data_IF_298183467435
#
_entry.id   IF_298183467435
#
_cell.length_a   1.000
_cell.length_b   1.000
_cell.length_c   1.000
_cell.angle_alpha   90.00
_cell.angle_beta   90.00
_cell.angle_gamma   90.00
#
_symmetry.space_group_name_H-M   'P 1'
#
loop_
_entity.id
_entity.type
_entity.pdbx_description
1 polymer ?
#
# COMPACT_ATOMS: atom_id res chain seq x y z
N UNK A 1 22.90 5.28 67.03
CA UNK A 1 23.53 3.80 67.00
C UNK A 1 22.91 3.15 66.11
N UNK A 2 24.02 3.30 64.74
CA UNK A 2 25.43 2.47 64.58
C UNK A 2 25.26 0.81 64.74
N UNK A 3 25.43 0.50 63.66
CA UNK A 3 25.48 -0.13 62.50
C UNK A 3 25.18 -1.57 61.98
N UNK A 4 25.03 -1.86 60.37
CA UNK A 4 25.98 -2.35 59.42
C UNK A 4 25.14 -2.78 58.64
N UNK A 5 25.09 -2.38 57.13
CA UNK A 5 26.64 -2.50 56.52
C UNK A 5 27.19 -4.40 56.38
N UNK A 6 27.17 -4.68 55.21
CA UNK A 6 28.41 -4.68 54.02
C UNK A 6 27.68 -5.67 53.03
N UNK A 7 27.41 -5.72 51.65
CA UNK A 7 28.22 -5.25 50.52
C UNK A 7 28.50 -6.71 49.50
N UNK A 8 28.26 -7.08 48.77
CA UNK A 8 29.05 -6.32 47.53
C UNK A 8 28.40 -6.43 46.25
N UNK A 9 28.53 -5.67 45.27
CA UNK A 9 29.68 -4.85 44.57
C UNK A 9 30.49 -5.60 43.42
N UNK A 10 29.88 -4.78 42.46
CA UNK A 10 30.92 -4.43 41.28
C UNK A 10 30.30 -3.36 40.45
N UNK A 11 30.25 -2.13 39.79
CA UNK A 11 31.30 -1.36 40.04
C UNK A 11 32.03 -1.50 38.58
N UNK A 12 32.45 -0.96 37.39
CA UNK A 12 32.92 0.37 37.18
C UNK A 12 32.17 0.77 35.60
N UNK A 13 31.46 1.78 34.98
CA UNK A 13 32.21 3.26 35.40
C UNK A 13 33.01 3.57 34.74
N UNK A 14 32.93 3.95 33.27
CA UNK A 14 33.86 5.14 32.67
C UNK A 14 32.76 6.07 31.95
N UNK A 15 32.44 6.93 31.76
CA UNK A 15 32.04 8.02 30.75
C UNK A 15 33.54 8.88 31.17
N UNK A 16 34.42 9.44 29.73
CA UNK A 16 35.31 10.20 29.81
C UNK A 16 34.87 10.81 28.55
N UNK A 17 34.76 12.32 28.94
CA UNK A 17 34.58 13.46 28.03
C UNK A 17 36.19 14.05 28.10
N UNK A 18 36.87 14.02 26.88
CA UNK A 18 37.67 15.45 26.72
C UNK A 18 37.93 15.63 25.66
N UNK A 19 37.66 17.00 25.85
CA UNK A 19 37.47 18.56 24.48
C UNK A 19 38.46 17.82 23.73
N UNK A 20 38.27 18.40 22.26
CA UNK A 20 39.37 18.37 21.15
C UNK A 20 38.57 19.07 19.82
N UNK A 21 38.70 19.97 19.91
CA UNK A 21 38.49 21.07 18.30
C UNK A 21 37.67 20.68 17.85
N UNK A 22 36.95 21.77 17.47
CA UNK A 22 35.79 21.73 16.55
C UNK A 22 36.29 21.37 15.09
N UNK A 23 35.67 20.51 13.87
CA UNK A 23 36.26 19.98 12.88
C UNK A 23 36.20 21.68 12.34
N UNK A 24 36.80 22.29 11.40
CA UNK A 24 36.87 23.34 10.09
C UNK A 24 35.74 23.24 9.36
N UNK A 25 35.03 24.39 9.34
CA UNK A 25 33.66 24.44 8.24
C UNK A 25 34.74 23.76 6.87
N UNK A 26 33.74 23.01 6.37
CA UNK A 26 34.23 23.04 5.09
C UNK A 26 34.85 24.24 3.66
N UNK A 27 36.37 24.34 3.39
CA UNK A 27 35.98 25.23 2.26
C UNK A 27 35.15 25.29 1.16
N UNK A 28 35.09 26.28 0.48
CA UNK A 28 33.92 26.31 -0.72
C UNK A 28 35.35 25.45 -1.84
N UNK A 29 33.95 24.98 -2.30
CA UNK A 29 34.66 24.02 -3.48
C UNK A 29 35.33 24.41 -4.45
N UNK A 30 36.04 24.13 -4.53
CA UNK A 30 37.55 24.55 -5.07
C UNK A 30 37.32 24.60 -6.34
N UNK A 31 37.21 26.29 -7.34
CA UNK A 31 37.80 26.13 -8.78
C UNK A 31 38.35 25.50 -9.30
N UNK A 32 38.60 24.44 -9.70
CA UNK A 32 39.55 23.43 -10.56
C UNK A 32 39.65 23.81 -11.92
N UNK A 33 39.73 25.05 -12.17
CA UNK A 33 40.50 25.42 -13.65
C UNK A 33 41.70 24.70 -14.30
N UNK A 34 41.18 23.68 -14.90
CA UNK A 34 42.68 22.68 -15.73
C UNK A 34 41.50 22.54 -16.97
N UNK A 35 41.82 22.84 -18.41
CA UNK A 35 42.04 22.50 -19.27
C UNK A 35 40.67 22.77 -20.59
N UNK A 36 40.85 24.43 -20.48
CA UNK A 36 40.48 24.61 -21.81
C UNK A 36 41.08 24.76 -23.40
N UNK A 37 41.13 22.94 -23.59
CA UNK A 37 40.94 23.20 -25.62
C UNK A 37 39.77 22.50 -25.96
N UNK A 38 39.85 22.49 -26.89
CA UNK A 38 38.97 22.08 -28.42
C UNK A 38 37.78 21.07 -27.68
N UNK A 39 36.80 21.58 -28.09
CA UNK A 39 35.81 22.55 -28.91
C UNK A 39 34.71 22.96 -28.26
N UNK A 40 34.93 24.09 -29.03
CA UNK A 40 33.35 24.71 -28.45
C UNK A 40 32.61 24.79 -29.73
N UNK A 41 31.17 23.68 -29.51
CA UNK A 41 30.15 24.26 -30.13
C UNK A 41 29.21 25.79 -29.79
N UNK A 42 29.69 26.51 -30.70
CA UNK A 42 28.83 27.43 -31.26
C UNK A 42 27.41 27.26 -30.94
N UNK A 43 26.66 28.71 -30.13
CA UNK A 43 25.24 28.66 -29.90
C UNK A 43 24.87 28.91 -31.37
N UNK A 44 23.92 28.00 -31.97
CA UNK A 44 23.04 27.95 -32.97
C UNK A 44 21.85 27.34 -32.67
N UNK A 45 20.92 28.28 -32.38
CA UNK A 45 19.25 28.01 -32.05
C UNK A 45 18.52 27.34 -33.14
N UNK A 46 18.94 25.67 -32.99
CA UNK A 46 18.07 24.83 -34.12
C UNK A 46 16.84 24.84 -33.14
N UNK A 47 16.13 25.59 -34.30
CA UNK A 47 14.70 25.05 -34.12
C UNK A 47 14.29 23.66 -33.79
N UNK A 48 13.31 23.71 -32.53
CA UNK A 48 12.76 22.54 -32.37
C UNK A 48 11.52 22.14 -32.99
N UNK A 49 12.31 21.08 -34.07
CA UNK A 49 11.37 20.32 -35.30
C UNK A 49 11.28 19.07 -34.81
N UNK A 50 10.30 18.27 -34.43
CA UNK A 50 10.02 16.81 -34.36
C UNK A 50 10.78 16.12 -33.89
N UNK A 51 10.09 15.02 -33.34
CA UNK A 51 10.52 14.02 -32.11
C UNK A 51 10.95 13.28 -33.25
N UNK A 52 12.88 13.10 -33.12
CA UNK A 52 13.56 11.88 -33.61
C UNK A 52 13.96 10.80 -32.17
N UNK A 53 13.42 10.06 -32.50
CA UNK A 53 13.60 9.11 -31.24
C UNK A 53 15.08 8.32 -31.99
N UNK A 54 15.86 8.90 -31.95
CA UNK A 54 17.00 8.38 -32.29
C UNK A 54 17.87 6.96 -31.17
N UNK A 55 17.68 5.80 -31.94
CA UNK A 55 18.26 4.62 -31.32
C UNK A 55 19.32 4.81 -31.85
N UNK A 56 20.00 5.13 -30.58
CA UNK A 56 21.51 5.08 -30.81
C UNK A 56 21.68 3.92 -31.23
N UNK A 57 22.59 3.57 -32.50
CA UNK A 57 23.44 2.11 -33.30
C UNK A 57 24.54 1.79 -32.02
N UNK A 58 24.30 0.89 -31.52
CA UNK A 58 24.81 -0.29 -30.51
C UNK A 58 24.28 0.29 -28.69
N UNK A 59 24.31 -1.04 -28.47
CA UNK A 59 24.12 -1.16 -26.88
C UNK A 59 22.62 -2.06 -26.38
N UNK A 60 22.63 -2.45 -25.34
CA UNK A 60 21.24 -3.25 -25.12
C UNK A 60 20.13 -1.80 -25.35
N UNK A 61 19.12 -2.42 -25.65
CA UNK A 61 17.61 -1.75 -26.08
C UNK A 61 17.79 -0.97 -24.92
N UNK A 62 17.06 0.46 -24.50
CA UNK A 62 16.64 0.95 -23.57
C UNK A 62 14.76 0.93 -23.25
N UNK A 63 14.85 0.21 -22.45
CA UNK A 63 13.23 -0.19 -22.46
C UNK A 63 12.28 0.49 -22.13
N UNK A 64 11.98 1.01 -22.21
CA UNK A 64 10.51 2.02 -22.75
C UNK A 64 10.20 2.24 -21.83
N UNK A 65 9.53 3.74 -21.15
CA UNK A 65 9.18 4.37 -20.17
C UNK A 65 8.30 3.65 -18.92
N UNK A 66 7.00 2.78 -20.03
CA UNK A 66 6.06 2.15 -19.61
C UNK A 66 6.67 0.55 -19.15
N UNK A 67 7.62 0.13 -19.75
CA UNK A 67 8.47 -1.25 -18.99
C UNK A 67 9.10 -1.01 -17.36
N UNK A 68 9.11 0.48 -17.83
CA UNK A 68 10.46 0.48 -16.68
C UNK A 68 9.61 1.02 -14.88
N UNK A 69 10.11 -0.10 -14.18
CA UNK A 69 9.29 -0.18 -12.32
C UNK A 69 9.84 1.37 -11.97
N UNK A 70 9.97 2.28 -12.55
CA UNK A 70 10.60 4.05 -12.22
C UNK A 70 10.17 3.89 -10.37
N UNK A 71 8.76 3.33 -9.71
CA UNK A 71 8.64 3.94 -8.18
C UNK A 71 9.03 2.76 -7.41
N UNK A 72 9.47 3.17 -6.37
CA UNK A 72 9.77 2.34 -5.03
C UNK A 72 9.26 2.65 -3.72
N UNK A 73 8.59 1.05 -2.93
CA UNK A 73 7.50 1.45 -2.25
C UNK A 73 8.71 0.38 -0.98
N UNK A 74 9.13 1.10 -0.07
CA UNK A 74 9.36 0.59 1.20
C UNK A 74 8.43 0.39 1.95
N UNK A 75 8.50 -1.39 2.98
CA UNK A 75 7.55 -1.73 3.51
C UNK A 75 8.18 -2.07 5.15
N UNK A 76 8.29 -1.88 5.90
CA UNK A 76 8.70 -2.25 7.24
C UNK A 76 7.77 -3.69 7.90
N UNK A 77 8.25 -4.63 8.24
CA UNK A 77 7.60 -5.86 8.46
C UNK A 77 7.82 -6.16 9.76
N UNK A 78 6.90 -7.14 11.05
CA UNK A 78 7.45 -7.58 11.81
C UNK A 78 8.34 -9.34 10.95
N UNK A 79 8.79 -9.22 12.57
CA UNK A 79 9.94 -10.72 11.81
C UNK A 79 9.05 -11.82 11.35
N UNK A 80 7.59 -11.80 11.65
CA UNK A 80 6.24 -13.12 11.42
C UNK A 80 6.24 -12.49 9.64
N UNK A 81 6.05 -11.47 9.68
CA UNK A 81 5.58 -11.01 8.18
C UNK A 81 6.52 -11.66 7.37
N UNK A 82 7.44 -11.22 7.49
CA UNK A 82 8.71 -11.50 6.75
C UNK A 82 9.23 -12.36 6.44
N UNK A 83 9.40 -13.60 7.47
CA UNK A 83 9.59 -15.03 7.19
C UNK A 83 8.46 -15.29 6.66
N UNK A 84 7.26 -15.25 6.91
CA UNK A 84 5.99 -15.66 6.30
C UNK A 84 5.98 -15.40 4.71
N UNK A 85 6.22 -13.89 4.33
CA UNK A 85 6.63 -14.03 2.89
C UNK A 85 7.40 -14.51 2.34
N UNK A 86 8.82 -14.30 2.92
CA UNK A 86 10.00 -15.12 2.39
C UNK A 86 10.04 -16.44 2.13
N UNK A 87 9.23 -17.15 2.49
CA UNK A 87 8.38 -18.88 2.43
C UNK A 87 7.55 -18.60 1.34
N UNK A 88 6.79 -17.77 1.23
CA UNK A 88 5.97 -18.25 0.24
C UNK A 88 6.10 -17.40 -0.84
N UNK A 89 7.48 -16.82 -1.04
CA UNK A 89 8.29 -16.04 -2.31
C UNK A 89 8.88 -17.16 -2.81
N UNK A 90 9.56 -18.25 -1.60
CA UNK A 90 9.85 -19.20 -2.21
C UNK A 90 9.66 -20.32 -2.44
N UNK A 91 8.00 -20.76 -1.71
CA UNK A 91 7.42 -21.81 -2.16
C UNK A 91 6.73 -21.75 -3.83
N UNK A 92 6.18 -20.65 -4.13
CA UNK A 92 5.85 -20.10 -5.68
C UNK A 92 7.44 -19.97 -6.68
N UNK A 93 8.85 -20.18 -5.92
CA UNK A 93 9.77 -20.07 -7.02
C UNK A 93 10.00 -18.59 -7.92
N UNK A 94 9.69 -17.67 -6.82
CA UNK A 94 9.88 -16.52 -7.32
C UNK A 94 10.78 -15.12 -6.25
N UNK A 95 11.22 -14.10 -6.96
CA UNK A 95 11.79 -13.60 -6.23
C UNK A 95 10.68 -12.54 -5.27
N UNK A 96 10.91 -12.16 -3.81
CA UNK A 96 10.10 -11.48 -3.45
C UNK A 96 9.82 -10.20 -3.49
N UNK A 97 9.99 -9.27 -4.25
CA UNK A 97 9.42 -8.02 -5.13
C UNK A 97 8.88 -8.51 -6.31
N UNK A 98 8.69 -9.88 -7.00
CA UNK A 98 7.37 -10.41 -8.21
C UNK A 98 6.32 -11.09 -7.16
N UNK A 99 6.68 -11.54 -6.40
CA UNK A 99 5.66 -12.09 -5.18
C UNK A 99 5.11 -10.58 -4.95
N UNK A 100 5.26 -9.87 -3.87
CA UNK A 100 4.11 -8.95 -3.58
C UNK A 100 4.17 -8.14 -4.85
N UNK A 101 4.43 -8.11 -6.20
CA UNK A 101 3.49 -7.33 -7.49
C UNK A 101 2.14 -8.49 -7.66
N UNK A 102 2.61 -9.30 -7.92
CA UNK A 102 1.65 -10.28 -7.97
C UNK A 102 0.25 -10.48 -7.05
N UNK A 103 0.86 -10.17 -5.80
CA UNK A 103 -0.23 -10.12 -4.45
C UNK A 103 -0.54 -8.60 -4.95
N UNK A 104 -0.08 -7.32 -5.43
CA UNK A 104 -1.05 -6.61 -5.49
C UNK A 104 -1.84 -6.23 -6.80
N UNK A 105 -1.60 -7.33 -7.59
CA UNK A 105 -2.38 -7.30 -8.90
C UNK A 105 -3.91 -8.04 -8.56
N UNK A 106 -3.49 -9.10 -7.81
CA UNK A 106 -4.68 -10.19 -7.43
C UNK A 106 -5.38 -9.50 -6.06
N UNK A 107 -4.54 -8.52 -5.16
CA UNK A 107 -4.58 -8.27 -3.81
C UNK A 107 -6.06 -7.85 -3.47
N UNK A 108 -6.99 -7.94 -3.35
CA UNK A 108 -8.38 -7.60 -2.80
C UNK A 108 -8.28 -6.56 -1.41
N UNK A 109 -7.87 -5.51 -1.55
CA UNK A 109 -8.44 -4.69 -0.80
C UNK A 109 -9.56 -4.65 -0.64
N UNK A 110 -10.01 -5.34 1.00
CA UNK A 110 -11.42 -5.22 1.38
C UNK A 110 -12.00 -3.28 1.69
N UNK A 111 -12.23 -2.76 1.02
CA UNK A 111 -12.56 -1.41 1.12
C UNK A 111 -13.46 -1.74 1.97
N UNK A 112 -13.46 -0.24 2.97
CA UNK A 112 -14.32 0.05 3.66
C UNK A 112 -15.91 0.12 3.27
N UNK A 113 -16.78 -0.95 3.84
CA UNK A 113 -18.14 -0.58 3.61
C UNK A 113 -18.56 0.83 2.48
N UNK A 114 -18.78 1.14 1.33
CA UNK A 114 -19.29 2.19 1.14
C UNK A 114 -20.88 2.76 1.89
N UNK A 115 -20.78 3.76 1.91
CA UNK A 115 -22.22 4.27 2.20
C UNK A 115 -23.32 3.51 1.64
N UNK A 116 -23.30 3.58 -0.07
CA UNK A 116 -24.12 2.84 -0.44
C UNK A 116 -24.31 0.70 -0.24
N UNK A 117 -23.24 0.50 0.06
CA UNK A 117 -23.11 -0.86 0.54
C UNK A 117 -24.14 -0.88 2.05
N UNK A 118 -23.45 0.34 2.98
CA UNK A 118 -24.34 0.41 4.31
C UNK A 118 -25.93 0.34 4.31
N UNK A 119 -26.29 1.23 3.36
CA UNK A 119 -27.57 1.50 3.13
C UNK A 119 -28.31 0.22 2.65
N UNK A 120 -27.69 -0.91 1.53
CA UNK A 120 -28.83 -1.71 1.35
C UNK A 120 -28.76 -2.38 2.31
N UNK A 121 -27.46 -2.47 2.93
CA UNK A 121 -27.62 -3.54 4.05
C UNK A 121 -28.91 -2.94 5.20
N UNK A 122 -28.41 -1.75 5.61
CA UNK A 122 -29.95 -1.44 5.85
C UNK A 122 -31.28 -1.66 5.78
N UNK A 123 -31.42 -1.32 4.52
CA UNK A 123 -32.87 -1.48 3.53
C UNK A 123 -33.03 -3.37 3.70
N UNK A 124 -32.27 -4.45 3.86
CA UNK A 124 -32.29 -5.47 3.94
C UNK A 124 -33.35 -5.85 5.34
N UNK A 125 -32.41 -5.34 6.08
CA UNK A 125 -32.85 -5.26 7.49
C UNK A 125 -33.96 -4.92 7.69
N UNK A 126 -34.56 -4.14 7.43
CA UNK A 126 -35.90 -3.60 6.94
C UNK A 126 -36.77 -4.49 6.69
N UNK A 127 -36.11 -4.92 5.38
CA UNK A 127 -37.46 -6.00 4.75
C UNK A 127 -37.05 -7.21 5.48
N UNK A 128 -36.11 -8.05 6.30
CA UNK A 128 -36.70 -8.90 7.13
C UNK A 128 -37.33 -8.58 8.53
N UNK A 129 -37.37 -7.35 8.72
CA UNK A 129 -38.84 -7.17 9.63
C UNK A 129 -40.27 -7.33 9.46
N UNK A 130 -40.13 -6.82 8.14
CA UNK A 130 -41.44 -7.10 6.98
C UNK A 130 -42.06 -8.32 7.06
N UNK A 131 -40.96 -9.57 6.62
CA UNK A 131 -40.62 -10.30 6.46
C UNK A 131 -41.98 -11.01 8.09
N UNK A 132 -40.71 -10.42 9.04
CA UNK A 132 -41.02 -11.27 10.43
C UNK A 132 -42.97 -10.91 10.52
N UNK A 133 -42.87 -9.20 10.13
CA UNK A 133 -44.72 -9.27 9.99
C UNK A 133 -45.81 -10.08 9.52
N UNK A 134 -44.92 -10.29 8.34
CA UNK A 134 -45.80 -10.86 7.36
C UNK A 134 -46.23 -12.50 8.37
N UNK A 135 -45.04 -12.80 8.46
CA UNK A 135 -45.14 -14.17 9.70
C UNK A 135 -45.84 -14.50 10.31
N UNK A 136 -46.20 -13.29 11.13
CA UNK A 136 -46.67 -13.25 12.98
C UNK A 136 -48.55 -13.32 12.53
N UNK A 137 -48.75 -12.16 11.25
CA UNK A 137 -49.71 -12.06 10.21
C UNK A 137 -50.58 -13.24 9.33
N UNK A 138 -49.97 -14.29 9.27
CA UNK A 138 -49.98 -15.27 8.57
C UNK A 138 -49.95 -16.32 10.03
N UNK A 139 -50.71 -16.06 10.70
CA UNK A 139 -50.61 -17.36 11.93
C UNK A 139 -51.86 -16.60 12.71
N UNK A 140 -52.13 -15.47 12.51
CA UNK A 140 -52.97 -15.14 13.42
C UNK A 140 -53.81 -15.06 12.08
N UNK A 141 -54.04 -14.81 11.08
CA UNK A 141 -55.13 -14.33 9.89
C UNK A 141 -55.56 -15.60 9.08
N UNK A 142 -54.29 -16.01 9.55
CA UNK A 142 -53.97 -17.29 8.09
C UNK A 142 -53.34 -16.57 6.60
N UNK A 143 -52.54 -17.50 6.03
CA UNK A 143 -51.64 -17.27 4.93
C UNK A 143 -52.39 -16.57 3.69
N UNK A 144 -53.37 -16.49 3.44
CA UNK A 144 -54.52 -16.29 2.83
C UNK A 144 -54.24 -14.39 2.92
N UNK A 145 -54.32 -13.72 3.70
CA UNK A 145 -54.14 -12.83 3.45
C UNK A 145 -53.12 -12.06 3.63
N UNK A 146 -51.64 -12.89 3.46
CA UNK A 146 -50.61 -12.85 3.11
C UNK A 146 -49.70 -12.73 1.84
N UNK A 147 -50.48 -13.72 1.13
CA UNK A 147 -50.70 -14.32 -0.59
C UNK A 147 -50.17 -13.31 -1.22
N UNK A 148 -50.79 -12.00 -1.20
CA UNK A 148 -50.14 -10.88 -1.81
C UNK A 148 -48.96 -10.36 -2.06
N UNK A 149 -48.53 -10.07 -1.00
CA UNK A 149 -47.61 -9.11 -0.46
C UNK A 149 -46.50 -10.15 -0.75
N UNK A 150 -46.44 -11.30 -0.38
CA UNK A 150 -44.80 -12.56 -0.15
C UNK A 150 -44.06 -11.93 -1.39
N UNK A 151 -45.38 -12.43 -2.33
CA UNK A 151 -43.82 -12.25 -3.92
C UNK A 151 -43.30 -10.63 -4.24
N UNK A 152 -43.97 -9.54 -3.86
CA UNK A 152 -43.60 -8.45 -3.87
C UNK A 152 -42.32 -8.09 -3.23
N UNK A 153 -41.96 -8.56 -1.78
CA UNK A 153 -40.96 -8.48 -0.79
C UNK A 153 -39.57 -9.25 -1.36
N UNK A 154 -40.00 -10.74 -1.48
CA UNK A 154 -39.09 -11.67 -2.55
C UNK A 154 -39.02 -10.63 -3.83
N UNK A 155 -39.25 -10.23 -4.62
CA UNK A 155 -38.58 -9.47 -5.72
C UNK A 155 -37.97 -8.25 -5.33
N UNK A 156 -38.02 -7.74 -4.43
CA UNK A 156 -37.62 -6.59 -3.98
C UNK A 156 -35.85 -7.02 -2.79
N UNK A 157 -35.93 -8.03 -2.07
CA UNK A 157 -34.92 -8.49 -1.78
C UNK A 157 -34.11 -9.29 -3.14
N UNK A 158 -34.48 -10.08 -4.11
CA UNK A 158 -33.68 -10.45 -5.05
C UNK A 158 -32.88 -9.02 -5.62
N UNK A 159 -33.60 -7.77 -5.92
CA UNK A 159 -32.96 -6.66 -6.62
C UNK A 159 -31.83 -6.44 -5.78
N UNK A 160 -32.03 -6.18 -4.59
CA UNK A 160 -31.12 -5.53 -3.46
C UNK A 160 -30.02 -6.40 -3.54
N UNK A 161 -29.93 -7.92 -3.44
CA UNK A 161 -29.13 -8.93 -3.73
C UNK A 161 -28.12 -8.86 -4.65
N UNK A 162 -28.86 -8.75 -6.05
CA UNK A 162 -28.38 -7.81 -7.13
C UNK A 162 -26.98 -7.03 -7.07
N UNK A 163 -27.59 -5.97 -6.81
CA UNK A 163 -26.65 -4.81 -6.49
C UNK A 163 -25.86 -4.96 -5.40
N UNK A 164 -25.54 -5.86 -4.40
CA UNK A 164 -24.91 -6.24 -3.47
C UNK A 164 -23.76 -6.96 -4.11
N UNK A 165 -24.36 -8.07 -4.64
CA UNK A 165 -23.04 -9.06 -6.09
C UNK A 165 -22.36 -8.07 -6.89
N UNK A 166 -22.71 -7.38 -7.27
CA UNK A 166 -22.48 -6.80 -8.55
C UNK A 166 -20.84 -5.45 -8.01
#
# INVERSE_FOLDING_TARGET
>A
MIAGIVLHNLFFGEQVYVLGIPKPLAPPPDSWCRGLSRWSPSNQIKETSMIKTEYKKGGRPTKGVAEKKKYRITVKLTTEDYYTLKGKAKNAGISMSEFVRKVLEKGNVIERLTVEQADFIRKLCGMANNLNQLAHRANADGFHVVAPFHKIIIGKIDEILNLIRR
#
